data_IF_412468861253
#
_entry.id   IF_412468861253
#
_cell.length_a   1.000
_cell.length_b   1.000
_cell.length_c   1.000
_cell.angle_alpha   90.00
_cell.angle_beta   90.00
_cell.angle_gamma   90.00
#
_symmetry.space_group_name_H-M   'P 1'
#
loop_
_entity.id
_entity.type
_entity.pdbx_description
1 polymer ?
#
# COMPACT_ATOMS: atom_id res chain seq x y z
N UNK A 1 -19.09 3.70 0.46
CA UNK A 1 -18.54 3.21 1.83
C UNK A 1 -18.94 1.71 1.84
N UNK A 2 -20.24 0.94 1.65
CA UNK A 2 -20.72 -0.07 2.24
C UNK A 2 -20.05 -1.69 1.94
N UNK A 3 -19.57 -1.78 0.74
CA UNK A 3 -18.84 -2.51 0.12
C UNK A 3 -17.91 -2.59 0.88
N UNK A 4 -16.85 -1.85 1.22
CA UNK A 4 -15.71 -1.86 2.25
C UNK A 4 -16.00 -2.24 3.21
N UNK A 5 -16.97 -2.01 3.59
CA UNK A 5 -17.06 -2.36 5.51
C UNK A 5 -17.61 -3.94 5.13
N UNK A 6 -18.54 -4.35 4.33
CA UNK A 6 -18.72 -6.02 4.22
C UNK A 6 -17.39 -6.66 4.04
N UNK A 7 -16.41 -6.09 3.82
CA UNK A 7 -15.23 -7.39 3.37
C UNK A 7 -14.40 -7.77 5.02
N UNK A 8 -14.06 -9.14 4.60
CA UNK A 8 -13.30 -9.29 5.86
C UNK A 8 -12.41 -8.58 5.46
N UNK A 9 -11.22 -8.47 6.36
CA UNK A 9 -9.75 -7.69 6.27
C UNK A 9 -9.24 -9.15 6.03
N UNK A 10 -7.80 -8.99 5.32
CA UNK A 10 -7.02 -10.12 4.54
C UNK A 10 -5.82 -9.86 5.78
N UNK A 11 -4.50 -10.56 5.28
CA UNK A 11 -2.97 -10.68 6.11
C UNK A 11 -2.96 -9.37 5.89
N UNK A 12 -1.93 -8.55 6.36
CA UNK A 12 -1.39 -7.36 6.33
C UNK A 12 0.08 -8.04 5.60
N UNK A 13 -0.06 -6.82 4.72
CA UNK A 13 1.40 -7.26 3.58
C UNK A 13 2.83 -6.45 4.59
N UNK A 14 3.91 -6.91 3.96
CA UNK A 14 5.26 -6.08 4.93
C UNK A 14 5.61 -5.08 3.54
N UNK A 15 6.36 -4.11 4.29
CA UNK A 15 7.01 -3.31 3.05
C UNK A 15 8.85 -3.62 3.97
N UNK A 16 9.45 -3.76 2.46
CA UNK A 16 10.81 -3.83 2.97
C UNK A 16 11.85 -2.61 2.31
N UNK A 17 12.34 -1.99 2.76
CA UNK A 17 13.09 -0.87 2.07
C UNK A 17 14.93 -1.21 2.37
N UNK A 18 15.30 -0.50 1.49
CA UNK A 18 16.80 -0.49 1.43
C UNK A 18 17.69 -0.07 2.34
N UNK A 19 18.38 -0.86 3.29
CA UNK A 19 19.10 -0.30 4.45
C UNK A 19 20.12 0.98 4.39
N UNK A 20 20.66 1.00 3.18
CA UNK A 20 21.58 2.21 3.02
C UNK A 20 21.41 3.43 2.82
N UNK A 21 20.19 4.34 2.48
CA UNK A 21 19.81 5.29 2.27
C UNK A 21 19.43 6.06 3.70
N UNK A 22 19.86 6.92 3.79
CA UNK A 22 20.13 8.17 5.14
C UNK A 22 19.66 9.92 4.99
N UNK A 23 19.14 9.91 3.79
CA UNK A 23 18.63 11.18 3.87
C UNK A 23 17.20 10.67 3.38
N UNK A 24 16.79 11.27 3.47
CA UNK A 24 15.22 11.72 3.74
C UNK A 24 14.94 11.57 1.92
N UNK A 25 15.79 12.74 1.02
CA UNK A 25 15.35 13.29 -0.18
C UNK A 25 15.64 12.19 -1.06
N UNK A 26 16.92 11.09 -0.81
CA UNK A 26 17.61 10.24 -1.80
C UNK A 26 16.86 8.97 -2.06
N UNK A 27 15.23 8.95 -1.71
CA UNK A 27 14.30 7.76 -1.65
C UNK A 27 13.93 7.85 -3.41
N UNK A 28 13.87 6.63 -4.08
CA UNK A 28 13.42 6.02 -4.99
C UNK A 28 11.94 5.49 -5.00
N UNK A 29 11.32 4.89 -6.60
CA UNK A 29 10.11 3.99 -5.51
C UNK A 29 10.67 2.66 -5.68
N UNK A 30 11.94 2.40 -6.54
CA UNK A 30 12.86 0.66 -6.22
C UNK A 30 13.23 0.78 -4.80
N UNK A 31 13.38 1.62 -3.96
CA UNK A 31 14.21 1.11 -2.74
C UNK A 31 12.67 0.28 -2.16
N UNK A 32 11.66 0.33 -2.34
CA UNK A 32 10.39 -0.03 -1.81
C UNK A 32 9.67 -1.49 -2.39
N UNK A 33 9.74 -2.51 -1.51
CA UNK A 33 9.59 -3.75 -1.97
C UNK A 33 8.09 -3.69 -0.91
N UNK A 34 7.14 -3.95 -2.32
CA UNK A 34 5.72 -4.54 -1.08
C UNK A 34 6.18 -6.40 -1.33
N UNK A 35 6.13 -6.56 0.01
CA UNK A 35 5.50 -8.33 0.21
C UNK A 35 4.07 -8.79 0.53
N UNK A 36 3.98 -9.81 0.45
CA UNK A 36 3.17 -10.59 0.73
C UNK A 36 1.36 -9.68 0.48
N UNK A 37 1.31 -8.87 -0.39
CA UNK A 37 0.08 -7.74 -0.37
C UNK A 37 -1.05 -8.74 -1.16
N UNK A 38 -2.07 -8.66 -0.33
CA UNK A 38 -3.46 -9.56 -0.85
C UNK A 38 -4.32 -8.38 -0.71
N UNK A 39 -5.25 -8.08 -1.65
CA UNK A 39 -6.51 -7.01 -1.71
C UNK A 39 -7.51 -7.35 -2.03
N UNK A 40 -8.40 -7.32 -1.60
CA UNK A 40 -10.01 -7.04 -2.70
C UNK A 40 -9.60 -6.57 -4.27
N UNK A 41 -10.80 -6.83 -5.14
CA UNK A 41 -10.82 -5.59 -6.20
C UNK A 41 -11.01 -4.28 -5.69
N UNK A 42 -10.09 -3.58 -6.52
CA UNK A 42 -10.28 -2.06 -6.50
C UNK A 42 -12.11 -1.42 -6.31
N UNK A 43 -12.29 -0.34 -5.59
CA UNK A 43 -13.80 0.07 -5.45
C UNK A 43 -13.35 1.82 -5.87
N UNK A 44 -14.01 2.33 -6.74
CA UNK A 44 -13.97 3.19 -7.31
C UNK A 44 -14.96 4.11 -6.47
N UNK A 45 -14.30 5.33 -6.38
CA UNK A 45 -14.88 6.47 -5.57
C UNK A 45 -15.12 7.66 -6.21
N UNK A 46 -15.70 8.88 -6.30
CA UNK A 46 -15.42 10.01 -6.70
C UNK A 46 -14.55 11.10 -5.69
N UNK A 47 -13.89 11.85 -6.37
CA UNK A 47 -13.11 12.90 -5.59
C UNK A 47 -14.24 13.93 -5.52
N UNK A 48 -14.32 14.87 -4.92
CA UNK A 48 -15.09 15.94 -4.45
C UNK A 48 -14.00 17.12 -5.09
N UNK A 49 -14.80 17.99 -5.77
CA UNK A 49 -13.50 19.25 -6.24
C UNK A 49 -14.41 20.75 -5.42
#
# INVERSE_FOLDING_TARGET
>A
AELQLSRQPLPLPTIRMTPDKTDLFCWDFEDFQLENCQAYAHIKAPVAV
#
